data_IF_738089868573
#
_entry.id   IF_738089868573
#
_cell.length_a   1.000
_cell.length_b   1.000
_cell.length_c   1.000
_cell.angle_alpha   90.00
_cell.angle_beta   90.00
_cell.angle_gamma   90.00
#
_symmetry.space_group_name_H-M   'P 1'
#
loop_
_entity.id
_entity.type
_entity.pdbx_description
1 polymer ?
#
# COMPACT_ATOMS: atom_id res chain seq x y z
N UNK A 1 19.02 -12.86 -14.00
CA UNK A 1 18.64 -12.60 -15.74
C UNK A 1 17.60 -11.30 -15.42
N UNK A 2 17.88 -10.03 -16.09
CA UNK A 2 16.99 -9.33 -16.07
C UNK A 2 15.80 -9.66 -17.13
N UNK A 3 14.25 -9.69 -16.52
CA UNK A 3 13.48 -9.69 -17.10
C UNK A 3 12.55 -8.43 -17.91
N UNK A 4 12.68 -8.21 -19.32
CA UNK A 4 11.81 -7.26 -20.12
C UNK A 4 10.30 -7.39 -19.33
N UNK A 5 10.10 -6.22 -19.37
CA UNK A 5 8.64 -5.67 -18.63
C UNK A 5 7.39 -6.39 -19.33
N UNK A 6 7.29 -6.72 -20.49
CA UNK A 6 5.92 -7.01 -21.65
C UNK A 6 6.27 -9.23 -21.01
N UNK A 7 7.50 -9.86 -20.52
CA UNK A 7 7.67 -10.26 -20.48
C UNK A 7 6.84 -10.78 -18.93
N UNK A 8 7.10 -10.11 -18.18
CA UNK A 8 7.04 -9.91 -16.74
C UNK A 8 5.11 -9.66 -16.49
N UNK A 9 4.51 -8.41 -17.46
CA UNK A 9 3.19 -8.70 -17.54
C UNK A 9 2.87 -9.63 -18.15
N UNK A 10 3.28 -10.72 -19.24
CA UNK A 10 2.45 -12.08 -19.77
C UNK A 10 2.86 -13.08 -18.16
N UNK A 11 3.55 -13.41 -18.00
CA UNK A 11 3.80 -13.91 -16.51
C UNK A 11 3.02 -13.77 -15.64
N UNK A 12 2.52 -12.65 -15.09
CA UNK A 12 1.62 -12.26 -14.10
C UNK A 12 -0.09 -12.33 -14.81
N UNK A 13 -0.04 -11.95 -15.92
CA UNK A 13 -1.08 -12.15 -17.17
C UNK A 13 -1.74 -14.12 -16.74
N UNK A 14 -0.73 -14.67 -16.88
CA UNK A 14 -0.59 -16.26 -16.89
C UNK A 14 -1.02 -16.71 -15.46
N UNK A 15 -0.47 -16.76 -14.48
CA UNK A 15 -0.50 -16.74 -13.36
C UNK A 15 -1.62 -17.31 -12.34
N UNK A 16 -1.86 -18.16 -11.59
CA UNK A 16 -3.11 -18.24 -11.02
C UNK A 16 -2.66 -17.58 -9.74
N UNK A 17 -1.87 -17.39 -8.86
CA UNK A 17 -1.35 -17.16 -7.77
C UNK A 17 0.03 -16.38 -7.92
N UNK A 18 0.12 -15.88 -6.64
CA UNK A 18 1.34 -14.51 -6.90
C UNK A 18 1.63 -14.44 -5.24
N UNK A 19 2.66 -15.02 -5.12
CA UNK A 19 3.10 -15.03 -3.71
C UNK A 19 4.24 -14.15 -3.62
N UNK A 20 4.15 -12.97 -2.08
CA UNK A 20 4.80 -11.94 -2.05
C UNK A 20 5.65 -12.15 -0.34
N UNK A 21 6.45 -13.05 -0.26
CA UNK A 21 7.06 -13.30 1.09
C UNK A 21 8.41 -12.56 1.53
N UNK A 22 7.91 -11.58 1.43
CA UNK A 22 9.41 -10.49 1.98
C UNK A 22 8.99 -10.16 3.55
N UNK A 23 10.38 -10.77 3.73
CA UNK A 23 10.46 -10.21 5.32
C UNK A 23 10.30 -8.89 5.99
N UNK A 24 10.58 -8.22 5.08
CA UNK A 24 10.40 -6.42 5.43
C UNK A 24 10.22 -5.97 3.98
N UNK A 25 9.67 -4.97 3.92
CA UNK A 25 9.08 -4.38 3.10
C UNK A 25 8.19 -3.19 3.19
N UNK A 26 8.36 -1.96 3.07
CA UNK A 26 7.95 -0.64 2.84
C UNK A 26 7.02 -0.82 2.13
N UNK A 27 6.73 -0.79 0.67
CA UNK A 27 5.87 -0.92 -0.22
C UNK A 27 5.90 -1.77 -1.43
N UNK A 28 5.45 -3.17 -1.29
CA UNK A 28 5.51 -3.68 -2.65
C UNK A 28 4.76 -3.46 -3.65
N UNK A 29 5.37 -3.01 -4.72
CA UNK A 29 4.43 -2.99 -6.47
C UNK A 29 4.08 -4.13 -7.12
N UNK A 30 3.94 -5.41 -6.55
CA UNK A 30 4.90 -7.02 -7.39
C UNK A 30 2.82 -7.33 -7.08
N UNK A 31 2.15 -7.37 -5.94
CA UNK A 31 0.90 -7.27 -6.37
C UNK A 31 -0.31 -6.40 -6.68
N UNK A 32 -0.17 -5.06 -7.04
CA UNK A 32 -0.82 -4.37 -7.50
C UNK A 32 -0.42 -4.29 -9.00
N UNK A 33 0.36 -4.56 -9.84
CA UNK A 33 0.93 -5.34 -11.53
C UNK A 33 0.66 -6.38 -11.71
N UNK A 34 0.24 -7.45 -10.71
CA UNK A 34 -0.09 -8.29 -10.71
C UNK A 34 -1.64 -8.31 -11.03
N UNK A 35 -2.49 -8.29 -10.18
CA UNK A 35 -4.23 -7.70 -9.93
C UNK A 35 -4.29 -6.78 -11.11
N UNK A 36 -3.57 -6.05 -11.80
CA UNK A 36 -4.08 -5.14 -12.90
C UNK A 36 -3.53 -5.97 -14.16
N UNK A 37 -2.43 -6.67 -14.47
CA UNK A 37 -2.46 -7.73 -15.30
C UNK A 37 -3.34 -8.92 -15.54
N UNK A 38 -3.96 -9.70 -14.26
CA UNK A 38 -5.24 -10.10 -14.45
C UNK A 38 -6.24 -9.95 -14.53
N UNK A 39 -6.68 -8.54 -14.59
CA UNK A 39 -8.02 -7.87 -14.80
C UNK A 39 -7.95 -8.52 -16.38
N UNK A 40 -6.81 -8.13 -17.38
CA UNK A 40 -6.67 -7.91 -18.19
C UNK A 40 -6.62 -7.00 -19.26
N UNK A 41 -6.55 -6.95 -20.50
CA UNK A 41 -6.78 -6.21 -21.80
C UNK A 41 -7.64 -6.39 -22.60
N UNK A 42 -8.18 -5.77 -23.72
CA UNK A 42 -8.29 -6.96 -25.22
C UNK A 42 -7.48 -7.65 -25.65
N UNK A 43 -6.05 -6.99 -26.00
CA UNK A 43 -5.05 -7.48 -26.37
C UNK A 43 -4.58 -9.26 -25.71
N UNK A 44 -4.54 -9.20 -24.69
CA UNK A 44 -4.29 -9.96 -23.36
C UNK A 44 -5.25 -11.28 -23.47
N UNK A 45 -6.43 -10.76 -23.58
CA UNK A 45 -7.73 -11.81 -23.61
C UNK A 45 -7.94 -12.46 -25.09
N UNK A 46 -7.40 -11.73 -25.87
CA UNK A 46 -7.27 -12.27 -27.47
C UNK A 46 -5.72 -13.57 -26.94
N UNK A 47 -5.37 -12.97 -26.73
CA UNK A 47 -3.97 -13.52 -26.90
C UNK A 47 -4.09 -15.15 -25.72
N UNK A 48 -4.91 -14.85 -24.61
CA UNK A 48 -5.28 -15.97 -23.31
C UNK A 48 -6.45 -16.96 -23.89
N UNK A 49 -6.97 -16.73 -25.13
CA UNK A 49 -8.59 -17.15 -25.52
C UNK A 49 -9.20 -17.31 -24.84
N UNK A 50 -9.71 -16.12 -23.72
CA UNK A 50 -10.51 -15.38 -22.73
C UNK A 50 -11.43 -14.61 -23.55
N UNK A 51 -13.05 -15.04 -23.21
CA UNK A 51 -13.95 -14.21 -23.91
C UNK A 51 -14.12 -12.68 -22.43
N UNK A 52 -14.24 -11.24 -23.24
CA UNK A 52 -14.65 -9.87 -22.59
C UNK A 52 -14.99 -10.33 -21.08
N UNK A 53 -16.50 -10.85 -21.68
CA UNK A 53 -17.27 -11.32 -20.31
C UNK A 53 -16.70 -12.44 -19.14
N UNK A 54 -15.51 -12.93 -19.35
CA UNK A 54 -15.24 -13.84 -18.25
C UNK A 54 -14.79 -13.15 -17.02
N UNK A 55 -15.25 -13.88 -15.67
CA UNK A 55 -15.17 -13.47 -14.61
C UNK A 55 -13.78 -13.36 -14.80
N UNK A 56 -12.80 -12.03 -14.29
CA UNK A 56 -11.66 -12.03 -13.47
C UNK A 56 -10.82 -12.70 -12.21
N UNK A 57 -10.44 -13.28 -11.99
CA UNK A 57 -9.51 -13.82 -11.12
C UNK A 57 -8.28 -13.28 -10.51
N UNK A 58 -7.79 -13.48 -9.65
CA UNK A 58 -6.36 -13.40 -9.11
C UNK A 58 -6.50 -13.63 -7.51
N UNK A 59 -5.34 -14.67 -6.93
CA UNK A 59 -5.37 -15.18 -5.64
C UNK A 59 -3.70 -14.30 -5.56
N UNK A 60 -3.67 -13.78 -4.20
CA UNK A 60 -2.59 -13.00 -3.40
C UNK A 60 -1.99 -14.18 -2.30
N UNK A 61 -0.85 -14.18 -2.34
CA UNK A 61 -0.59 -15.04 -0.96
C UNK A 61 0.59 -13.65 -0.35
N UNK A 62 0.07 -12.88 0.54
CA UNK A 62 1.40 -11.61 1.25
C UNK A 62 1.74 -11.79 2.21
N UNK A 63 3.07 -11.31 2.33
CA UNK A 63 3.93 -11.80 3.72
C UNK A 63 2.71 -10.06 4.61
N UNK A 64 2.76 -10.50 6.18
CA UNK A 64 2.10 -9.95 6.74
C UNK A 64 2.91 -8.40 7.27
N UNK A 65 4.54 -7.95 6.85
CA UNK A 65 5.13 -7.25 7.01
C UNK A 65 5.79 -6.58 5.51
N UNK A 66 4.86 -6.56 5.12
CA UNK A 66 4.63 -5.69 3.25
C UNK A 66 3.24 -4.72 3.54
N UNK A 67 4.22 -3.31 3.73
CA UNK A 67 3.19 -2.12 3.55
C UNK A 67 2.16 -2.41 3.04
N UNK A 68 1.75 -3.02 1.59
CA UNK A 68 0.30 -3.15 0.96
C UNK A 68 0.07 -4.19 1.00
N UNK A 69 0.29 -5.33 2.18
CA UNK A 69 -0.80 -6.30 3.14
C UNK A 69 -1.80 -5.56 3.29
N UNK A 70 -2.22 -4.48 4.52
CA UNK A 70 -3.05 -3.79 5.01
C UNK A 70 -4.24 -3.05 3.73
N UNK A 71 -3.64 -3.03 2.65
CA UNK A 71 -4.41 -2.03 1.75
C UNK A 71 -5.19 -3.51 1.03
N UNK A 72 -4.66 -4.44 0.71
CA UNK A 72 -4.93 -6.24 -0.15
C UNK A 72 -5.86 -6.28 0.45
N UNK A 73 -7.19 -6.49 1.55
CA UNK A 73 -7.88 -6.85 2.22
C UNK A 73 -8.28 -8.24 2.21
N UNK A 74 -8.51 -8.66 0.70
CA UNK A 74 -8.81 -9.88 -0.15
C UNK A 74 -7.81 -11.14 -0.33
N UNK A 75 -6.30 -10.48 0.44
CA UNK A 75 -5.02 -11.47 0.06
C UNK A 75 -4.53 -12.49 1.11
N UNK A 76 -4.24 -13.27 0.89
CA UNK A 76 -4.49 -14.46 2.08
C UNK A 76 -2.65 -13.83 3.08
N UNK A 77 -2.74 -13.71 4.19
CA UNK A 77 -1.80 -13.19 5.26
C UNK A 77 -1.02 -14.59 5.19
N UNK A 78 0.37 -14.16 5.89
CA UNK A 78 0.96 -15.44 5.86
C UNK A 78 2.28 -15.08 6.57
N UNK A 79 2.63 -15.29 7.58
CA UNK A 79 4.15 -15.26 8.14
C UNK A 79 5.37 -15.62 7.28
N UNK A 80 6.59 -14.81 6.85
CA UNK A 80 7.40 -15.52 5.70
C UNK A 80 8.16 -16.45 6.36
N UNK A 81 8.47 -16.67 8.30
CA UNK A 81 8.98 -17.09 8.68
C UNK A 81 8.72 -19.07 8.75
N UNK A 82 7.33 -18.80 8.53
CA UNK A 82 6.86 -20.07 8.74
C UNK A 82 6.27 -20.48 7.56
N UNK A 83 7.03 -21.62 7.24
CA UNK A 83 7.27 -22.48 5.77
C UNK A 83 6.09 -23.21 5.90
N UNK A 84 5.37 -23.65 6.26
CA UNK A 84 3.90 -24.71 6.62
C UNK A 84 3.25 -24.04 6.54
N UNK A 85 2.75 -22.50 6.94
CA UNK A 85 1.48 -21.65 6.65
C UNK A 85 1.70 -20.91 5.06
N UNK A 86 3.06 -21.17 4.84
CA UNK A 86 3.19 -20.34 3.15
C UNK A 86 2.98 -21.13 2.19
N UNK A 87 2.94 -22.74 2.20
CA UNK A 87 3.03 -23.80 2.09
C UNK A 87 1.09 -23.87 1.85
N UNK A 88 0.64 -23.88 3.09
CA UNK A 88 -1.27 -24.33 3.51
C UNK A 88 -1.77 -23.22 2.32
N UNK A 89 -1.04 -21.87 2.45
CA UNK A 89 -1.96 -20.31 1.85
C UNK A 89 -1.59 -20.87 0.09
N UNK A 90 -0.73 -21.35 0.10
CA UNK A 90 -0.88 -21.28 -1.91
C UNK A 90 -1.39 -22.59 -2.27
N UNK A 91 -1.47 -23.59 -0.88
CA UNK A 91 -2.45 -24.83 -1.56
C UNK A 91 -3.73 -24.17 -1.90
N UNK A 92 -4.21 -23.27 -0.37
CA UNK A 92 -5.34 -22.97 -0.56
C UNK A 92 -5.86 -21.68 -1.58
N UNK A 93 -4.87 -20.79 -2.06
CA UNK A 93 -5.30 -20.15 -3.27
C UNK A 93 -5.70 -20.99 -4.24
N UNK A 94 -5.32 -21.69 -4.60
CA UNK A 94 -4.92 -22.50 -5.72
C UNK A 94 -6.56 -23.43 -6.34
N UNK A 95 -6.83 -23.84 -4.67
CA UNK A 95 -8.02 -24.93 -4.23
C UNK A 95 -9.42 -23.97 -4.02
N UNK A 96 -8.96 -22.64 -3.91
CA UNK A 96 -10.52 -21.73 -3.56
C UNK A 96 -11.33 -21.83 -4.73
N UNK A 97 -13.07 -21.31 -4.36
CA UNK A 97 -13.86 -21.49 -5.62
C UNK A 97 -13.82 -20.07 -6.39
N UNK A 98 -13.56 -20.44 -7.62
CA UNK A 98 -13.67 -19.79 -8.37
C UNK A 98 -14.91 -18.32 -8.16
N UNK A 99 -15.56 -18.71 -7.57
CA UNK A 99 -16.88 -17.33 -7.17
C UNK A 99 -16.17 -16.63 -5.94
N UNK A 100 -15.25 -17.27 -5.01
CA UNK A 100 -14.67 -16.33 -3.61
C UNK A 100 -13.38 -15.62 -4.57
N UNK A 101 -12.51 -16.40 -5.54
CA UNK A 101 -11.73 -15.84 -6.43
C UNK A 101 -11.95 -14.26 -6.87
N UNK A 102 -13.16 -14.80 -7.68
CA UNK A 102 -13.50 -13.26 -8.26
C UNK A 102 -14.29 -12.18 -7.58
N UNK A 103 -14.71 -12.60 -5.95
CA UNK A 103 -14.96 -11.64 -5.06
C UNK A 103 -13.63 -10.92 -4.60
N UNK A 104 -12.65 -11.47 -4.11
CA UNK A 104 -11.19 -11.22 -3.83
C UNK A 104 -10.59 -10.23 -4.79
N UNK A 105 -10.42 -10.69 -6.22
CA UNK A 105 -10.38 -10.24 -7.71
C UNK A 105 -10.94 -8.64 -7.55
N UNK A 106 -12.19 -8.86 -7.46
CA UNK A 106 -12.99 -7.56 -7.60
C UNK A 106 -12.72 -6.37 -6.69
N UNK A 107 -12.55 -6.91 -5.32
CA UNK A 107 -12.21 -6.11 -4.44
C UNK A 107 -10.78 -5.39 -4.39
N UNK A 108 -9.85 -6.37 -4.88
CA UNK A 108 -8.13 -6.17 -5.32
C UNK A 108 -8.18 -4.82 -6.21
N UNK A 109 -8.84 -5.42 -7.44
CA UNK A 109 -9.19 -4.17 -8.36
C UNK A 109 -9.74 -3.09 -8.24
N UNK A 110 -10.73 -3.08 -7.49
CA UNK A 110 -11.28 -1.94 -6.84
C UNK A 110 -10.56 -0.71 -6.47
N UNK A 111 -9.51 -1.68 -5.63
CA UNK A 111 -8.99 -0.43 -4.33
C UNK A 111 -7.76 -0.19 -5.41
N UNK A 112 -6.85 -1.24 -6.24
CA UNK A 112 -5.30 -0.59 -6.99
C UNK A 112 -6.09 0.90 -8.25
N UNK A 113 -6.97 0.53 -8.74
CA UNK A 113 -7.84 1.05 -9.93
C UNK A 113 -8.09 2.91 -9.11
N UNK A 114 -8.75 3.04 -7.70
CA UNK A 114 -9.12 3.91 -7.53
C UNK A 114 -7.68 4.85 -6.58
N UNK A 115 -6.99 3.59 -5.88
CA UNK A 115 -5.67 4.42 -5.16
C UNK A 115 -4.15 4.19 -6.40
N UNK A 116 -4.36 4.69 -7.06
CA UNK A 116 -3.43 5.13 -8.00
C UNK A 116 -2.21 5.99 -7.29
N UNK A 117 -1.18 5.98 -8.53
CA UNK A 117 -0.10 7.00 -7.62
C UNK A 117 -0.19 8.75 -7.69
N UNK A 118 -1.45 9.26 -8.86
CA UNK A 118 -1.60 10.16 -9.16
C UNK A 118 -2.79 10.60 -7.21
N UNK A 119 -3.79 9.73 -7.00
CA UNK A 119 -4.18 9.97 -5.78
C UNK A 119 -3.27 10.21 -4.29
N UNK A 120 -2.48 8.87 -4.49
CA UNK A 120 -1.04 8.87 -3.79
C UNK A 120 -0.43 10.65 -3.77
N UNK A 121 0.01 11.24 -4.53
CA UNK A 121 0.74 12.30 -4.35
C UNK A 121 -0.14 13.61 -4.31
N UNK A 122 -1.29 13.93 -4.25
CA UNK A 122 -2.34 14.15 -4.03
C UNK A 122 -2.47 14.38 -2.46
N UNK A 123 -3.09 13.38 -1.90
CA UNK A 123 -3.10 12.92 -0.27
C UNK A 123 -1.68 13.72 0.24
N UNK A 124 -0.77 13.47 -0.36
CA UNK A 124 0.35 13.47 0.44
C UNK A 124 0.91 14.74 0.27
N UNK A 125 0.37 15.68 -0.55
CA UNK A 125 0.51 17.81 -1.02
C UNK A 125 -0.57 17.80 0.13
N UNK A 126 -1.56 17.56 0.23
CA UNK A 126 -2.72 17.89 1.12
C UNK A 126 -2.62 17.39 2.68
N UNK A 127 -1.30 16.76 2.60
CA UNK A 127 -1.57 16.55 4.55
C UNK A 127 -0.16 17.04 4.43
N UNK A 128 0.83 17.21 3.25
CA UNK A 128 2.06 18.33 3.58
C UNK A 128 1.41 19.99 4.08
N UNK A 129 0.46 20.66 3.08
CA UNK A 129 -0.16 21.44 3.07
C UNK A 129 -0.75 21.71 4.55
N UNK A 130 -1.40 21.18 4.78
CA UNK A 130 -1.81 20.65 6.36
C UNK A 130 -0.85 20.76 7.51
N UNK A 131 -0.16 20.04 7.55
CA UNK A 131 0.78 19.64 8.59
C UNK A 131 1.92 21.52 8.32
N UNK A 132 2.28 22.14 7.44
CA UNK A 132 2.85 23.55 7.16
C UNK A 132 1.98 24.87 7.18
N UNK A 133 0.68 24.27 7.62
CA UNK A 133 -0.76 25.85 7.74
C UNK A 133 -0.02 26.42 8.60
N UNK A 134 0.19 26.15 9.99
CA UNK A 134 0.27 26.89 11.04
C UNK A 134 1.92 27.18 11.42
N UNK A 135 2.98 26.73 10.21
CA UNK A 135 4.77 27.04 10.61
C UNK A 135 4.88 28.23 10.77
N UNK A 136 4.04 29.09 9.60
CA UNK A 136 4.68 30.64 9.70
C UNK A 136 4.17 31.58 10.79
N UNK A 137 2.85 30.91 11.35
CA UNK A 137 2.08 31.80 12.38
C UNK A 137 2.26 31.30 13.53
N UNK A 138 3.36 30.34 13.81
CA UNK A 138 3.88 30.10 15.55
C UNK A 138 4.98 30.38 15.47
N UNK A 139 5.17 31.06 17.08
CA UNK A 139 6.35 32.07 17.33
C UNK A 139 7.22 31.01 18.03
N UNK A 140 8.57 30.51 17.82
CA UNK A 140 9.65 29.98 18.04
C UNK A 140 10.72 30.52 19.08
N UNK A 141 10.75 30.12 20.48
CA UNK A 141 11.02 30.51 21.20
C UNK A 141 12.24 29.04 21.65
N UNK A 142 13.43 29.86 22.29
CA UNK A 142 14.64 29.31 22.02
C UNK A 142 14.15 29.19 23.96
N UNK A 143 14.56 28.24 24.75
CA UNK A 143 14.56 28.34 26.59
C UNK A 143 15.67 27.52 26.71
N UNK A 144 16.36 27.96 27.64
CA UNK A 144 17.22 26.90 27.74
C UNK A 144 18.68 27.50 27.77
N UNK A 145 20.06 26.56 27.93
CA UNK A 145 21.22 26.83 27.78
C UNK A 145 22.24 25.48 27.25
N UNK A 146 23.43 26.17 26.31
CA UNK A 146 23.45 24.60 25.85
C UNK A 146 23.50 23.39 25.70
N UNK A 147 23.74 22.37 26.32
CA UNK A 147 22.81 20.92 25.92
C UNK A 147 21.54 20.98 26.27
N UNK A 148 20.81 21.78 27.45
CA UNK A 148 19.75 21.71 27.55
C UNK A 148 18.91 22.94 26.74
N UNK A 149 19.59 23.43 25.85
CA UNK A 149 18.30 23.87 24.61
C UNK A 149 17.11 23.55 24.12
N UNK A 150 16.28 23.88 24.06
CA UNK A 150 14.69 23.26 23.58
C UNK A 150 14.01 24.19 22.95
N UNK A 151 13.84 24.08 22.07
CA UNK A 151 12.85 25.11 21.42
C UNK A 151 11.19 24.75 21.30
N UNK A 152 10.34 25.85 21.98
CA UNK A 152 8.78 25.52 21.88
C UNK A 152 8.34 26.50 20.89
N UNK A 153 7.45 25.89 20.05
CA UNK A 153 6.58 26.73 19.48
C UNK A 153 4.76 26.81 19.99
N UNK A 154 5.11 28.52 20.28
CA UNK A 154 3.69 28.76 20.71
C UNK A 154 2.60 29.47 19.66
N UNK A 155 1.65 29.43 19.88
CA UNK A 155 0.54 30.33 19.17
C UNK A 155 1.13 32.05 19.39
N UNK A 156 0.53 32.65 17.77
CA UNK A 156 0.38 33.93 17.53
C UNK A 156 -0.25 34.54 18.90
N UNK A 157 -1.05 34.45 19.47
CA UNK A 157 -1.72 34.71 20.66
C UNK A 157 -1.61 34.17 22.03
N UNK A 158 -0.55 33.37 22.59
CA UNK A 158 0.12 33.29 23.39
C UNK A 158 0.64 34.56 24.37
N UNK A 159 0.83 35.33 25.06
CA UNK A 159 1.29 36.28 25.69
C UNK A 159 1.74 35.45 27.35
N UNK A 160 3.19 35.93 27.28
CA UNK A 160 4.10 35.53 28.43
C UNK A 160 3.34 36.45 29.53
N UNK A 161 3.07 35.41 30.60
CA UNK A 161 2.36 36.25 31.56
C UNK A 161 3.85 36.76 32.52
N UNK A 162 3.69 38.10 32.95
CA UNK A 162 4.67 38.85 34.06
C UNK A 162 4.99 38.22 34.80
N UNK A 163 6.23 38.40 36.10
CA UNK A 163 6.35 38.16 37.33
C UNK A 163 6.13 38.68 37.85
N UNK A 164 5.46 39.75 37.80
CA UNK A 164 5.22 40.96 38.85
C UNK A 164 3.60 40.47 39.02
N UNK A 165 3.24 39.16 38.25
CA UNK A 165 1.65 38.79 38.49
C UNK A 165 1.31 37.60 39.41
N UNK A 166 2.45 36.54 39.71
CA UNK A 166 2.84 35.68 40.55
C UNK A 166 3.01 35.81 41.94
N UNK A 167 2.36 35.53 42.55
CA UNK A 167 2.26 35.85 44.14
C UNK A 167 2.74 34.38 44.58
#
# INVERSE_FOLDING_TARGET
RLVPRNEKTAYYAMADCCLVNAVRDGMNLVPYKYIICRQGTPGIDKAMGTSRDSPRTSMLVVSEFIGCSPSLSGAIRVNPWDVDAVAEAVNLALKMSEAEKRLRHEKHYHYVSTHDVGYWAKSFLQDLERASQDHYNKRCWGIGFGLSFRVLSLSPSFRKLSIDHIV
#
